data_IF_482321435896
#
_entry.id   IF_482321435896
#
_cell.length_a   1.000
_cell.length_b   1.000
_cell.length_c   1.000
_cell.angle_alpha   90.00
_cell.angle_beta   90.00
_cell.angle_gamma   90.00
#
_symmetry.space_group_name_H-M   'P 1'
#
loop_
_entity.id
_entity.type
_entity.pdbx_description
1 polymer ?
#
# COMPACT_ATOMS: atom_id res chain seq x y z
N UNK A 1 12.08 -13.93 -20.10
CA UNK A 1 12.33 -12.73 -20.56
C UNK A 1 12.74 -12.90 -21.96
N UNK A 2 12.50 -12.52 -23.59
CA UNK A 2 12.83 -12.35 -24.38
C UNK A 2 13.07 -11.37 -25.28
N UNK A 3 13.34 -10.56 -24.46
CA UNK A 3 14.37 -8.92 -25.02
C UNK A 3 15.64 -9.24 -25.33
N UNK A 4 16.24 -9.06 -26.75
CA UNK A 4 17.84 -9.24 -26.69
C UNK A 4 18.41 -8.21 -26.39
N UNK A 5 18.01 -7.17 -26.17
CA UNK A 5 18.74 -6.08 -25.26
C UNK A 5 18.71 -6.08 -24.07
N UNK A 6 18.23 -7.05 -23.42
CA UNK A 6 18.32 -7.72 -21.94
C UNK A 6 18.28 -9.21 -21.44
N UNK A 7 20.16 -9.43 -21.62
CA UNK A 7 20.48 -10.50 -21.77
C UNK A 7 20.50 -11.33 -20.06
N UNK A 8 19.94 -12.46 -19.94
CA UNK A 8 20.09 -12.73 -18.62
C UNK A 8 21.16 -13.27 -18.33
N UNK A 9 21.88 -12.95 -17.18
CA UNK A 9 23.03 -13.95 -16.61
C UNK A 9 22.85 -15.02 -16.22
N UNK A 10 24.18 -15.69 -16.64
CA UNK A 10 24.23 -17.03 -16.56
C UNK A 10 24.92 -17.62 -15.50
N UNK A 11 24.15 -17.39 -14.19
CA UNK A 11 24.56 -17.56 -12.70
C UNK A 11 24.66 -19.41 -12.94
N UNK A 12 24.25 -19.97 -13.17
CA UNK A 12 24.40 -21.11 -13.69
C UNK A 12 25.48 -21.99 -13.57
N UNK A 13 25.67 -21.43 -14.79
CA UNK A 13 26.72 -21.53 -15.66
C UNK A 13 28.46 -21.21 -14.91
N UNK A 14 28.50 -19.89 -13.98
CA UNK A 14 29.32 -18.99 -13.80
C UNK A 14 29.96 -18.91 -12.39
N UNK A 15 30.44 -19.84 -11.83
CA UNK A 15 30.13 -20.05 -10.04
C UNK A 15 31.39 -18.68 -9.74
N UNK A 16 31.86 -17.89 -10.53
CA UNK A 16 32.47 -16.83 -10.00
C UNK A 16 31.61 -15.92 -10.25
N UNK A 17 30.45 -15.66 -10.90
CA UNK A 17 29.67 -14.81 -11.24
C UNK A 17 28.31 -14.55 -9.84
N UNK A 18 28.65 -16.26 -9.58
CA UNK A 18 27.97 -16.30 -8.65
C UNK A 18 28.18 -15.87 -7.07
N UNK A 19 29.71 -16.22 -6.99
CA UNK A 19 30.33 -15.43 -5.69
C UNK A 19 30.49 -13.96 -5.43
N UNK A 20 30.59 -13.95 -6.66
CA UNK A 20 30.54 -12.26 -6.93
C UNK A 20 29.48 -11.42 -6.60
N UNK A 21 28.38 -11.97 -7.30
CA UNK A 21 26.73 -11.19 -6.72
C UNK A 21 26.92 -11.21 -5.27
N UNK A 22 27.16 -12.75 -4.31
CA UNK A 22 27.08 -12.67 -2.90
C UNK A 22 28.09 -11.70 -2.31
N UNK A 23 29.09 -11.76 -3.05
CA UNK A 23 30.33 -10.35 -2.10
C UNK A 23 29.69 -8.84 -2.20
N UNK A 24 28.71 -8.55 -3.28
CA UNK A 24 28.17 -7.60 -3.67
C UNK A 24 26.92 -7.51 -2.53
N UNK A 25 26.44 -8.29 -2.69
CA UNK A 25 25.14 -7.89 -1.27
C UNK A 25 25.54 -8.46 -0.18
N UNK A 26 26.68 -8.59 0.73
CA UNK A 26 27.33 -8.47 1.80
C UNK A 26 27.85 -7.23 2.11
N UNK A 27 28.93 -6.76 0.90
CA UNK A 27 29.70 -5.76 0.63
C UNK A 27 28.53 -3.68 1.72
N UNK A 28 27.62 -4.05 0.53
CA UNK A 28 26.44 -2.79 0.81
C UNK A 28 25.92 -2.94 2.07
N UNK A 29 25.86 -3.43 2.91
CA UNK A 29 24.93 -3.91 4.09
C UNK A 29 25.94 -3.83 5.24
N UNK A 30 27.27 -3.68 5.07
CA UNK A 30 28.66 -3.75 5.52
C UNK A 30 29.01 -2.56 6.01
N UNK A 31 29.58 -2.11 6.73
CA UNK A 31 30.64 -0.83 7.06
C UNK A 31 31.81 -0.52 5.77
N UNK A 32 31.37 0.54 4.89
CA UNK A 32 30.98 2.05 5.36
C UNK A 32 30.05 2.15 4.78
N UNK A 33 29.14 1.41 4.20
CA UNK A 33 28.06 1.66 3.86
C UNK A 33 26.55 1.37 4.58
N UNK A 34 26.48 0.55 4.92
CA UNK A 34 25.83 0.12 5.82
C UNK A 34 23.87 0.75 5.37
N UNK A 35 24.05 0.16 4.06
CA UNK A 35 22.41 0.34 3.61
C UNK A 35 21.41 -0.64 4.79
N UNK A 36 20.42 -0.14 4.88
CA UNK A 36 19.73 -0.92 5.74
C UNK A 36 18.96 -2.41 4.88
N UNK A 37 19.19 -2.72 3.18
CA UNK A 37 18.68 -4.09 3.13
C UNK A 37 18.99 -3.98 1.42
N UNK A 38 18.13 -4.60 0.62
CA UNK A 38 18.08 -5.09 -0.95
C UNK A 38 16.65 -4.96 -1.39
N UNK A 39 16.41 -4.20 -2.41
CA UNK A 39 15.06 -4.38 -3.14
C UNK A 39 15.61 -4.99 -4.43
N UNK A 40 14.89 -6.50 -4.21
CA UNK A 40 15.76 -7.09 -5.72
C UNK A 40 14.79 -7.44 -6.55
N UNK A 41 15.59 -6.90 -8.39
CA UNK A 41 14.59 -6.59 -9.11
C UNK A 41 14.42 -7.98 -9.87
N UNK A 42 13.07 -8.32 -10.29
CA UNK A 42 12.46 -9.71 -10.85
C UNK A 42 13.06 -10.81 -10.60
N UNK A 43 12.76 -10.86 -9.13
CA UNK A 43 13.64 -11.99 -8.40
C UNK A 43 13.55 -13.42 -8.50
N UNK A 44 12.41 -13.54 -9.03
CA UNK A 44 11.59 -14.96 -9.26
C UNK A 44 12.51 -15.63 -10.51
N UNK A 45 12.58 -14.40 -11.20
CA UNK A 45 13.17 -15.11 -12.85
C UNK A 45 14.32 -15.33 -12.72
N UNK A 46 15.27 -15.10 -11.68
CA UNK A 46 16.77 -15.60 -11.52
C UNK A 46 17.34 -17.20 -11.74
N UNK A 47 18.19 -17.63 -12.56
CA UNK A 47 18.56 -18.83 -12.97
C UNK A 47 17.64 -19.06 -13.70
N UNK A 48 17.77 -20.50 -14.25
CA UNK A 48 17.46 -20.97 -15.57
C UNK A 48 16.53 -22.83 -15.14
N UNK A 49 16.16 -22.39 -13.51
CA UNK A 49 15.41 -23.44 -13.22
C UNK A 49 15.07 -22.97 -11.57
N UNK A 50 13.95 -23.72 -11.42
CA UNK A 50 13.19 -23.09 -9.61
C UNK A 50 14.33 -23.40 -8.91
N UNK A 51 14.46 -24.73 -8.68
CA UNK A 51 15.49 -25.40 -7.93
C UNK A 51 16.74 -24.62 -8.18
N UNK A 52 17.55 -23.88 -8.74
CA UNK A 52 18.45 -22.70 -9.02
C UNK A 52 17.76 -22.08 -8.34
N UNK A 53 17.01 -21.56 -8.65
CA UNK A 53 16.39 -20.10 -8.04
C UNK A 53 16.34 -19.98 -6.48
N UNK A 54 15.93 -20.61 -6.12
CA UNK A 54 15.36 -21.51 -4.77
C UNK A 54 16.93 -21.33 -3.82
N UNK A 55 17.69 -21.92 -4.31
CA UNK A 55 18.94 -22.33 -3.79
C UNK A 55 19.73 -20.60 -3.93
N UNK A 56 19.84 -20.24 -4.76
CA UNK A 56 21.01 -18.91 -5.04
C UNK A 56 20.02 -18.03 -3.61
N UNK A 57 18.48 -17.78 -3.62
CA UNK A 57 18.16 -16.95 -2.59
C UNK A 57 18.36 -16.99 -1.71
N UNK A 58 18.57 -18.47 -0.94
CA UNK A 58 18.86 -19.27 0.48
C UNK A 58 20.28 -18.85 0.19
N UNK A 59 21.17 -18.24 -0.54
CA UNK A 59 22.14 -18.67 -0.04
C UNK A 59 23.06 -16.78 -0.17
N UNK A 60 21.85 -16.33 -0.65
CA UNK A 60 21.50 -14.69 -0.86
C UNK A 60 21.55 -13.97 0.79
N UNK A 61 20.53 -15.01 0.91
CA UNK A 61 19.49 -14.15 2.32
C UNK A 61 21.07 -15.10 3.37
N UNK A 62 21.28 -16.17 3.34
CA UNK A 62 22.15 -16.26 4.55
C UNK A 62 23.95 -15.29 4.36
N UNK A 63 24.56 -14.80 2.92
CA UNK A 63 25.12 -14.15 3.20
C UNK A 63 24.91 -12.61 3.38
N UNK A 64 23.67 -11.91 3.24
CA UNK A 64 23.52 -10.74 3.96
C UNK A 64 23.06 -10.76 5.32
N UNK A 65 22.66 -11.54 5.86
CA UNK A 65 22.31 -11.79 7.27
C UNK A 65 23.35 -12.21 8.00
N UNK A 66 24.78 -12.68 7.82
CA UNK A 66 25.90 -13.05 8.25
C UNK A 66 26.88 -11.99 8.14
N UNK A 67 26.54 -10.79 7.51
CA UNK A 67 26.96 -9.70 7.44
C UNK A 67 26.14 -8.21 8.27
N UNK A 68 25.07 -8.78 8.34
CA UNK A 68 24.05 -7.41 8.51
C UNK A 68 22.74 -8.55 9.04
N UNK A 69 22.43 -9.00 9.96
CA UNK A 69 21.27 -9.58 10.56
C UNK A 69 19.70 -8.75 10.32
N UNK A 70 19.92 -7.77 10.34
CA UNK A 70 18.77 -7.01 10.86
C UNK A 70 18.87 -5.90 9.02
N UNK A 71 19.41 -6.42 7.94
CA UNK A 71 19.15 -6.05 6.91
C UNK A 71 17.95 -7.41 6.18
N UNK A 72 17.27 -6.13 5.62
CA UNK A 72 15.93 -6.32 4.81
C UNK A 72 16.20 -7.00 4.07
N UNK A 73 15.47 -7.85 3.43
CA UNK A 73 15.08 -8.60 1.78
C UNK A 73 13.71 -8.74 1.08
N UNK A 74 14.04 -7.08 0.41
CA UNK A 74 12.38 -7.52 -0.48
C UNK A 74 12.54 -7.71 -2.02
N UNK A 75 11.83 -7.97 -2.56
CA UNK A 75 11.79 -9.15 -3.67
C UNK A 75 10.39 -8.02 -4.81
N UNK A 76 10.82 -7.77 -5.92
CA UNK A 76 9.91 -7.93 -6.74
C UNK A 76 9.25 -8.68 -7.27
N UNK A 77 7.92 -9.37 -6.78
CA UNK A 77 7.23 -10.07 -7.56
C UNK A 77 5.84 -9.83 -7.82
N UNK A 78 5.30 -10.44 -9.02
CA UNK A 78 3.99 -10.64 -9.38
C UNK A 78 3.30 -11.76 -8.68
N UNK A 79 2.13 -11.88 -8.24
CA UNK A 79 2.07 -13.35 -7.94
C UNK A 79 2.15 -13.63 -6.75
N UNK A 80 1.70 -14.88 -6.28
CA UNK A 80 2.21 -15.36 -5.23
C UNK A 80 3.43 -15.65 -4.37
N UNK A 81 3.96 -14.78 -3.68
CA UNK A 81 5.41 -14.91 -2.69
C UNK A 81 5.27 -16.18 -2.14
N UNK A 82 4.47 -17.17 -2.26
CA UNK A 82 4.36 -17.70 -0.57
C UNK A 82 5.78 -19.16 -0.42
N UNK A 83 6.01 -19.63 -1.80
CA UNK A 83 7.21 -20.18 -2.10
C UNK A 83 8.70 -19.77 -1.32
N UNK A 84 8.79 -18.53 -1.63
CA UNK A 84 9.73 -17.86 -1.11
C UNK A 84 10.21 -16.65 0.44
N UNK A 85 8.68 -17.22 1.08
CA UNK A 85 8.82 -16.34 2.11
C UNK A 85 8.46 -17.22 3.26
N UNK A 86 9.41 -18.58 3.26
CA UNK A 86 8.84 -19.67 4.06
C UNK A 86 10.77 -19.42 5.13
N UNK A 87 10.42 -18.08 5.42
CA UNK A 87 11.84 -17.75 6.25
C UNK A 87 13.19 -18.05 5.77
N UNK A 88 13.44 -18.51 4.71
CA UNK A 88 15.09 -19.23 4.15
C UNK A 88 15.56 -17.85 3.10
N UNK A 89 14.75 -17.41 2.41
CA UNK A 89 14.84 -16.45 1.49
C UNK A 89 14.25 -15.56 1.51
N UNK A 90 13.69 -14.39 0.86
CA UNK A 90 13.08 -13.05 0.98
C UNK A 90 12.40 -12.87 1.99
N UNK A 91 12.57 -11.55 2.85
CA UNK A 91 12.19 -11.34 3.89
C UNK A 91 10.35 -10.61 3.77
N UNK A 92 10.28 -10.14 2.29
CA UNK A 92 8.66 -9.42 2.49
C UNK A 92 8.97 -8.92 0.97
N UNK A 93 8.02 -8.65 0.66
CA UNK A 93 7.80 -8.04 -1.13
C UNK A 93 7.24 -6.86 -1.56
N UNK A 94 7.25 -6.14 -2.56
CA UNK A 94 6.58 -5.50 -3.36
C UNK A 94 4.97 -5.82 -3.09
N UNK A 95 3.99 -5.20 -2.36
CA UNK A 95 2.79 -5.60 -2.27
C UNK A 95 1.67 -5.03 -3.06
N UNK A 96 2.04 -5.92 -4.48
CA UNK A 96 0.85 -5.36 -5.46
C UNK A 96 -0.15 -6.29 -5.43
N UNK A 97 -0.26 -7.82 -4.99
CA UNK A 97 -1.55 -8.45 -5.60
C UNK A 97 -2.23 -7.91 -4.10
N UNK A 98 -1.87 -7.88 -3.13
CA UNK A 98 -2.27 -7.68 -1.07
C UNK A 98 -2.30 -6.31 -1.10
N UNK A 99 -2.43 -5.54 -1.69
CA UNK A 99 -2.32 -3.97 -1.61
C UNK A 99 -2.83 -2.87 -2.97
N UNK A 100 -1.49 -2.87 -3.72
CA UNK A 100 -1.42 -1.73 -5.04
C UNK A 100 -3.08 -1.78 -5.37
N UNK A 101 -2.92 -3.28 -6.34
CA UNK A 101 -4.10 -3.65 -7.48
C UNK A 101 -5.42 -3.84 -6.67
N UNK A 102 -5.76 -4.48 -5.48
CA UNK A 102 -6.73 -4.27 -4.91
C UNK A 102 -7.96 -2.57 -4.56
N UNK A 103 -6.49 -1.77 -4.61
CA UNK A 103 -6.61 -0.48 -3.65
C UNK A 103 -7.08 0.48 -5.58
N UNK A 104 -6.48 0.34 -6.29
CA UNK A 104 -6.96 1.21 -7.69
C UNK A 104 -8.38 0.38 -7.97
N UNK A 105 -8.37 -0.63 -8.43
CA UNK A 105 -9.97 -1.26 -9.12
C UNK A 105 -10.52 -0.65 -8.16
N UNK A 106 -10.80 -0.75 -6.96
CA UNK A 106 -11.79 -0.64 -5.59
C UNK A 106 -12.05 0.87 -5.73
N UNK A 107 -11.08 1.84 -6.00
CA UNK A 107 -11.25 3.12 -5.63
C UNK A 107 -10.97 4.15 -7.19
N UNK A 108 -10.47 3.43 -8.54
CA UNK A 108 -10.74 4.19 -9.56
C UNK A 108 -11.43 3.52 -10.83
N UNK A 109 -11.28 1.93 -10.42
CA UNK A 109 -11.60 0.93 -11.42
C UNK A 109 -10.86 0.89 -13.01
N UNK A 110 -9.37 1.22 -12.74
CA UNK A 110 -8.85 1.48 -13.41
C UNK A 110 -7.27 -0.17 -12.90
N UNK A 111 -6.75 -0.26 -14.41
CA UNK A 111 -5.63 -1.44 -13.77
C UNK A 111 -4.35 -0.28 -13.80
N UNK A 112 -3.40 -1.13 -13.41
CA UNK A 112 -2.53 -0.29 -12.30
C UNK A 112 -0.81 0.58 -13.31
N UNK A 113 -1.46 0.28 -14.75
CA UNK A 113 -0.27 0.60 -15.76
C UNK A 113 -1.37 1.54 -16.40
N UNK A 114 -2.52 2.24 -16.34
CA UNK A 114 -4.05 2.58 -17.31
C UNK A 114 -4.26 1.91 -18.43
N UNK A 115 -3.97 0.66 -18.45
CA UNK A 115 -4.41 -0.28 -19.90
C UNK A 115 -5.64 -0.79 -20.09
N UNK A 116 -6.69 -0.67 -18.60
CA UNK A 116 -7.91 -1.54 -18.56
C UNK A 116 -8.25 -0.33 -17.57
N UNK A 117 -9.85 -0.18 -17.90
CA UNK A 117 -10.66 -0.06 -16.73
C UNK A 117 -12.09 -1.08 -16.44
N UNK A 118 -12.20 -1.44 -15.38
CA UNK A 118 -13.01 -2.25 -15.14
C UNK A 118 -14.06 -1.86 -14.38
N UNK A 119 -15.54 -0.99 -15.16
CA UNK A 119 -16.61 -0.90 -14.03
C UNK A 119 -17.55 -1.42 -13.00
N UNK A 120 -16.78 -3.09 -13.56
CA UNK A 120 -17.78 -4.17 -12.45
C UNK A 120 -16.51 -4.24 -10.94
N UNK A 121 -15.45 -3.61 -11.17
CA UNK A 121 -14.40 -3.80 -9.93
C UNK A 121 -14.69 -2.50 -9.28
N UNK A 122 -14.81 -1.25 -10.26
CA UNK A 122 -14.83 -0.09 -9.74
C UNK A 122 -16.18 0.05 -8.46
N UNK A 123 -15.78 0.16 -7.12
CA UNK A 123 -16.23 0.45 -5.75
C UNK A 123 -17.02 -0.43 -5.58
N UNK A 124 -16.60 -1.62 -5.97
CA UNK A 124 -17.10 -3.07 -5.79
C UNK A 124 -16.30 -3.63 -4.48
N UNK A 125 -16.72 -3.55 -3.11
CA UNK A 125 -16.34 -3.49 -1.74
C UNK A 125 -16.12 -5.11 -1.95
N UNK A 126 -16.58 -5.90 -2.11
CA UNK A 126 -17.08 -7.33 -1.93
C UNK A 126 -15.66 -8.11 -2.69
N UNK A 127 -15.11 -7.56 -4.27
CA UNK A 127 -14.12 -7.45 -5.12
C UNK A 127 -13.06 -7.37 -4.39
N UNK A 128 -12.81 -6.58 -3.18
CA UNK A 128 -11.72 -5.92 -2.96
C UNK A 128 -11.14 -6.43 -1.76
N UNK A 129 -12.47 -6.90 -0.38
CA UNK A 129 -12.36 -7.72 0.35
C UNK A 129 -11.82 -8.94 0.11
N UNK A 130 -12.75 -9.55 -1.35
CA UNK A 130 -11.89 -11.08 -1.36
C UNK A 130 -10.86 -11.42 -1.80
N UNK A 131 -10.36 -10.08 -2.53
CA UNK A 131 -8.90 -9.92 -3.04
C UNK A 131 -7.96 -9.87 -2.19
N UNK A 132 -8.15 -9.19 -1.17
CA UNK A 132 -7.55 -8.87 -0.04
C UNK A 132 -6.97 -9.94 1.30
N UNK A 133 -8.04 -10.92 1.22
CA UNK A 133 -8.12 -11.72 1.90
C UNK A 133 -7.37 -13.01 1.36
N UNK A 134 -7.85 -13.02 -0.04
CA UNK A 134 -6.74 -14.21 -0.74
C UNK A 134 -5.27 -13.77 -1.05
N UNK A 135 -4.99 -13.12 -1.08
CA UNK A 135 -4.10 -12.31 -1.39
C UNK A 135 -2.79 -12.09 -0.29
N UNK A 136 -3.23 -12.07 0.88
CA UNK A 136 -2.79 -11.95 2.55
C UNK A 136 -2.66 -12.69 3.04
N UNK A 137 -3.89 -13.87 2.47
CA UNK A 137 -2.61 -14.81 3.00
C UNK A 137 -1.86 -15.87 2.43
N UNK A 138 -1.42 -15.36 1.54
CA UNK A 138 -0.24 -16.06 1.16
C UNK A 138 0.90 -15.37 1.73
N UNK A 139 0.73 -14.14 2.80
CA UNK A 139 1.91 -13.36 3.73
C UNK A 139 1.97 -14.05 4.72
N UNK A 140 2.80 -14.14 5.52
CA UNK A 140 3.41 -14.69 6.81
C UNK A 140 2.94 -13.29 7.59
N UNK A 141 2.70 -13.31 8.69
CA UNK A 141 2.45 -11.80 9.38
C UNK A 141 3.68 -11.34 9.54
N UNK A 142 4.81 -11.26 9.56
CA UNK A 142 6.15 -10.72 9.32
C UNK A 142 6.44 -10.34 8.29
N UNK A 143 5.84 -10.59 7.36
CA UNK A 143 6.26 -10.61 5.97
C UNK A 143 5.25 -9.80 5.36
N UNK A 144 4.04 -9.60 5.78
CA UNK A 144 2.80 -8.87 5.49
C UNK A 144 3.30 -7.63 6.19
N UNK A 145 3.26 -7.40 7.62
CA UNK A 145 3.61 -6.36 8.23
C UNK A 145 4.67 -5.37 7.83
N UNK A 146 5.72 -6.03 6.81
CA UNK A 146 7.24 -5.40 5.95
C UNK A 146 7.01 -5.45 4.14
N UNK A 147 5.88 -5.92 4.57
CA UNK A 147 5.30 -5.22 2.57
C UNK A 147 5.36 -4.02 2.52
N UNK A 148 5.79 -3.95 1.26
CA UNK A 148 5.88 -2.25 1.04
C UNK A 148 4.60 -2.20 0.02
N UNK A 149 4.18 -1.22 0.74
CA UNK A 149 2.37 -0.82 0.22
C UNK A 149 2.76 0.58 -0.58
N UNK A 150 2.33 0.35 -1.68
CA UNK A 150 2.89 1.49 -2.58
C UNK A 150 1.44 1.85 -3.42
N UNK A 151 1.06 3.10 -3.71
CA UNK A 151 -0.12 3.71 -4.54
C UNK A 151 0.47 4.02 -6.03
N UNK A 152 1.80 3.97 -5.93
CA UNK A 152 2.32 4.46 -7.46
C UNK A 152 3.93 3.51 -7.12
N UNK A 153 4.62 3.46 -8.65
CA UNK A 153 5.99 3.72 -8.71
C UNK A 153 6.67 3.57 -9.73
N UNK A 154 7.59 3.37 -10.45
CA UNK A 154 8.16 3.67 -11.53
C UNK A 154 8.16 2.88 -12.87
N UNK A 155 7.63 1.70 -12.80
CA UNK A 155 7.05 1.16 -13.75
C UNK A 155 5.00 1.25 -13.91
N UNK A 156 4.68 1.48 -12.96
CA UNK A 156 3.45 2.24 -12.96
C UNK A 156 2.65 3.24 -13.57
N UNK A 157 1.07 3.65 -13.66
CA UNK A 157 0.84 4.78 -13.77
C UNK A 157 0.77 5.37 -11.98
N UNK A 158 1.16 6.79 -12.41
CA UNK A 158 0.49 7.06 -11.24
C UNK A 158 -0.52 7.24 -10.41
N UNK A 159 -0.86 7.00 -9.52
CA UNK A 159 -1.98 6.57 -8.57
C UNK A 159 -2.89 7.90 -8.86
N UNK A 160 -2.77 9.47 -8.81
CA UNK A 160 -3.23 10.35 -8.95
C UNK A 160 -4.35 10.26 -10.24
N UNK A 161 -3.01 9.83 -11.54
CA UNK A 161 -3.21 9.85 -13.05
C UNK A 161 -4.92 8.92 -13.43
N UNK A 162 -4.73 7.44 -12.31
CA UNK A 162 -5.94 6.54 -12.21
C UNK A 162 -7.06 6.99 -12.16
N UNK A 163 -7.00 8.10 -11.05
CA UNK A 163 -8.26 8.93 -10.46
C UNK A 163 -9.29 9.34 -11.56
N UNK A 164 -8.46 9.91 -12.95
CA UNK A 164 -9.32 10.20 -14.06
C UNK A 164 -10.21 9.00 -14.68
N UNK A 165 -9.39 7.59 -14.79
CA UNK A 165 -10.14 6.77 -15.17
C UNK A 165 -10.05 6.52 -16.72
N UNK A 166 -8.77 7.45 -17.26
CA UNK A 166 -9.15 7.17 -18.80
C UNK A 166 -7.62 5.95 -18.69
N UNK A 167 -8.23 5.35 -19.78
CA UNK A 167 -6.68 4.31 -20.00
C UNK A 167 -6.53 4.87 -21.24
N UNK A 168 -4.93 4.51 -21.14
CA UNK A 168 -4.14 5.43 -21.88
C UNK A 168 -2.66 5.41 -21.49
N UNK A 169 -1.56 5.74 -22.65
CA UNK A 169 -0.20 5.94 -22.55
C UNK A 169 0.46 7.25 -22.91
N UNK A 170 1.52 7.51 -23.17
CA UNK A 170 1.88 9.20 -22.93
C UNK A 170 1.95 8.87 -25.10
N UNK A 171 2.52 7.39 -25.60
CA UNK A 171 2.79 7.46 -26.66
C UNK A 171 1.39 8.12 -27.80
N UNK A 172 0.34 7.47 -27.29
CA UNK A 172 -0.92 8.13 -28.15
C UNK A 172 -1.65 9.12 -27.26
N UNK A 173 -1.74 8.76 -26.06
CA UNK A 173 -2.84 9.64 -25.60
C UNK A 173 -2.06 11.35 -25.01
N UNK A 174 -0.89 11.17 -25.60
CA UNK A 174 -0.31 12.57 -24.69
C UNK A 174 -0.25 12.65 -23.31
N UNK A 175 0.96 13.48 -22.92
CA UNK A 175 1.52 13.49 -21.69
C UNK A 175 0.74 14.27 -20.80
N UNK A 176 -0.34 15.49 -21.16
CA UNK A 176 -1.33 15.93 -20.87
C UNK A 176 -2.16 14.90 -20.62
N UNK A 177 -2.83 14.58 -20.98
CA UNK A 177 -4.11 13.54 -20.67
C UNK A 177 -3.91 13.02 -18.93
N UNK A 178 -2.93 12.84 -18.51
CA UNK A 178 -2.08 12.46 -17.59
C UNK A 178 -3.41 13.00 -16.47
N UNK A 179 -2.78 13.89 -16.41
CA UNK A 179 -3.68 15.08 -15.05
C UNK A 179 -4.50 15.75 -15.69
N UNK A 180 -5.84 15.85 -16.92
CA UNK A 180 -6.85 15.64 -17.00
C UNK A 180 -7.43 15.13 -16.14
N UNK A 181 -8.74 15.78 -15.54
CA UNK A 181 -10.06 15.28 -14.67
C UNK A 181 -9.45 14.61 -13.25
N UNK A 182 -8.59 14.73 -12.89
CA UNK A 182 -7.81 13.90 -11.53
C UNK A 182 -8.60 14.20 -10.65
N UNK A 183 -8.47 13.50 -9.26
CA UNK A 183 -9.40 13.30 -8.30
C UNK A 183 -8.41 13.52 -7.09
N UNK A 184 -8.87 14.46 -6.41
CA UNK A 184 -7.31 14.41 -5.15
C UNK A 184 -7.95 14.64 -3.68
N UNK A 185 -9.39 13.91 -4.00
CA UNK A 185 -10.41 13.53 -3.13
C UNK A 185 -10.15 11.76 -3.06
N UNK A 186 -10.14 11.40 -3.96
CA UNK A 186 -9.74 9.78 -4.19
C UNK A 186 -8.65 9.55 -3.87
N UNK A 187 -7.61 10.32 -4.35
CA UNK A 187 -6.10 10.32 -3.75
C UNK A 187 -6.22 10.23 -2.09
N UNK A 188 -6.80 11.17 -1.21
CA UNK A 188 -6.91 10.86 -0.10
C UNK A 188 -7.51 9.69 0.64
N UNK A 189 -8.47 9.50 0.05
CA UNK A 189 -9.25 8.07 0.25
C UNK A 189 -8.06 7.34 0.05
N UNK A 190 -7.16 6.87 -0.58
CA UNK A 190 -6.12 6.00 -1.23
C UNK A 190 -5.09 5.96 0.09
N UNK A 191 -4.77 7.18 0.38
CA UNK A 191 -3.33 7.74 1.29
C UNK A 191 -3.82 6.69 2.72
N UNK A 192 -5.55 7.61 2.89
CA UNK A 192 -6.39 7.11 3.95
C UNK A 192 -5.78 5.47 4.37
N UNK A 193 -5.97 4.77 3.29
CA UNK A 193 -5.60 3.38 3.41
C UNK A 193 -4.69 3.03 3.42
N UNK A 194 -3.36 3.62 2.89
CA UNK A 194 -2.23 2.69 2.73
C UNK A 194 -1.62 2.98 3.96
N UNK A 195 -1.98 4.68 4.48
CA UNK A 195 -1.30 5.11 5.93
C UNK A 195 -1.69 3.74 7.31
N UNK A 196 -3.17 3.52 7.20
CA UNK A 196 -3.90 2.05 8.14
C UNK A 196 -3.59 0.89 7.94
N UNK A 197 -3.51 0.63 6.62
CA UNK A 197 -3.23 -0.85 6.07
C UNK A 197 -1.97 -1.38 6.72
N UNK A 198 -2.08 -3.16 7.34
CA UNK A 198 -0.76 -3.71 7.32
C UNK A 198 -0.09 -3.84 6.61
N UNK A 199 1.03 -3.15 6.69
CA UNK A 199 2.16 -3.30 5.73
C UNK A 199 2.99 -2.21 6.30
N UNK A 200 4.45 -1.76 4.96
CA UNK A 200 5.07 -0.26 5.73
C UNK A 200 4.23 0.03 4.30
N UNK A 201 3.74 1.53 4.86
CA UNK A 201 3.66 2.72 3.58
C UNK A 201 4.85 3.25 2.67
N UNK A 202 5.14 3.12 1.57
CA UNK A 202 6.18 3.60 0.66
C UNK A 202 5.39 4.58 -0.41
N UNK A 203 6.12 5.81 0.17
CA UNK A 203 5.70 6.77 -1.05
C UNK A 203 6.78 6.94 -2.23
N UNK A 204 5.97 6.76 -3.32
CA UNK A 204 6.65 6.89 -4.25
C UNK A 204 6.78 8.60 -4.62
N UNK A 205 8.03 8.77 -5.26
CA UNK A 205 8.48 10.56 -5.02
C UNK A 205 7.30 11.69 -5.87
N UNK A 206 6.38 12.28 -5.67
CA UNK A 206 6.02 13.06 -6.11
C UNK A 206 4.28 12.93 -5.84
N UNK A 207 4.31 11.78 -5.12
CA UNK A 207 2.67 11.57 -5.44
C UNK A 207 2.37 12.86 -4.00
N UNK A 208 2.93 12.93 -3.48
CA UNK A 208 3.15 14.09 -2.02
C UNK A 208 2.61 15.21 -2.96
N UNK A 209 3.18 15.38 -3.44
CA UNK A 209 3.34 16.59 -4.58
C UNK A 209 2.50 16.71 -5.48
N UNK A 210 1.00 15.54 -5.76
CA UNK A 210 0.37 15.45 -6.56
C UNK A 210 0.86 15.26 -8.21
N UNK A 211 2.28 14.72 -8.65
CA UNK A 211 2.36 14.32 -9.80
C UNK A 211 2.00 13.69 -10.22
N UNK A 212 1.68 13.29 -11.57
CA UNK A 212 0.34 12.72 -12.61
C UNK A 212 1.98 12.12 -13.57
N UNK A 213 1.27 11.13 -14.38
CA UNK A 213 2.10 10.49 -15.64
C UNK A 213 1.36 8.67 -15.85
N UNK A 214 1.21 8.80 -16.76
CA UNK A 214 1.40 7.26 -17.14
C UNK A 214 2.46 6.03 -16.81
N UNK A 215 2.20 5.21 -17.34
CA UNK A 215 3.21 4.10 -17.02
C UNK A 215 4.16 4.61 -17.40
N UNK A 216 5.42 3.91 -17.24
CA UNK A 216 7.01 4.23 -17.73
C UNK A 216 6.96 4.82 -18.72
N UNK A 217 7.48 5.77 -19.69
CA UNK A 217 8.61 6.58 -18.97
C UNK A 217 7.47 7.89 -18.01
N UNK A 218 6.69 7.79 -18.32
CA UNK A 218 5.94 9.43 -18.05
C UNK A 218 5.26 9.36 -16.68
N UNK A 219 6.05 8.29 -16.02
CA UNK A 219 5.52 8.20 -14.08
C UNK A 219 6.84 9.25 -13.83
N UNK A 220 7.95 8.99 -14.49
CA UNK A 220 9.31 9.68 -14.07
C UNK A 220 9.58 11.07 -14.22
N UNK A 221 8.23 11.61 -14.36
CA UNK A 221 8.18 13.23 -14.29
C UNK A 221 9.68 13.77 -12.91
N UNK A 222 9.46 14.58 -13.47
CA UNK A 222 10.41 15.43 -12.52
C UNK A 222 9.93 15.58 -11.37
N UNK A 223 10.18 16.21 -9.71
CA UNK A 223 9.81 16.73 -8.60
C UNK A 223 9.14 18.28 -8.73
N UNK A 224 8.07 19.18 -8.45
CA UNK A 224 7.73 19.74 -8.62
C UNK A 224 8.05 20.97 -7.97
N UNK A 225 9.26 21.23 -7.82
CA UNK A 225 9.83 22.20 -6.67
C UNK A 225 9.37 23.75 -6.68
N UNK A 226 8.54 23.53 -5.33
CA UNK A 226 7.91 25.45 -5.34
C UNK A 226 6.73 25.49 -6.03
N UNK A 227 6.02 24.50 -6.44
CA UNK A 227 4.85 24.32 -7.31
C UNK A 227 3.77 22.75 -6.88
N UNK A 228 4.44 22.39 -5.78
CA UNK A 228 3.91 21.30 -4.82
C UNK A 228 2.54 21.75 -5.03
N UNK A 229 1.49 20.25 -4.73
CA UNK A 229 0.11 20.34 -3.84
C UNK A 229 -0.10 20.48 -2.38
N UNK A 230 0.10 21.70 -2.55
CA UNK A 230 0.44 21.93 -0.48
C UNK A 230 -0.87 21.29 0.10
N UNK A 231 -2.03 21.35 -0.48
CA UNK A 231 -2.82 20.46 0.37
C UNK A 231 -2.94 18.98 0.62
N UNK A 232 -2.34 18.20 -0.36
CA UNK A 232 -2.38 16.95 -0.96
C UNK A 232 -0.76 16.75 0.26
N UNK A 233 0.37 17.54 -0.16
CA UNK A 233 1.21 17.22 0.66
C UNK A 233 1.42 17.31 2.48
N UNK A 234 0.19 18.40 2.67
CA UNK A 234 -0.30 18.62 4.52
C UNK A 234 -0.81 17.35 4.79
N UNK A 235 -1.70 16.53 3.75
CA UNK A 235 -2.34 15.79 4.03
C UNK A 235 -1.63 13.98 4.26
N UNK A 236 -0.39 14.12 3.31
CA UNK A 236 0.44 13.05 3.26
C UNK A 236 1.03 13.24 4.81
N UNK A 237 1.30 14.66 5.32
CA UNK A 237 2.34 14.64 6.51
C UNK A 237 1.18 14.56 7.83
N UNK A 238 0.44 15.01 8.08
CA UNK A 238 -0.66 14.56 9.06
C UNK A 238 -1.07 12.83 9.07
N UNK A 239 -1.28 12.34 7.82
CA UNK A 239 -1.16 10.75 7.55
C UNK A 239 -0.35 9.72 7.95
N UNK A 240 1.29 10.10 8.06
CA UNK A 240 2.56 10.38 8.34
C UNK A 240 2.54 9.81 9.76
N UNK A 241 2.04 11.20 10.23
CA UNK A 241 1.81 11.55 12.11
C UNK A 241 1.65 10.40 12.61
N UNK A 242 -0.06 9.88 12.06
CA UNK A 242 -0.69 9.16 12.83
C UNK A 242 -0.40 7.99 12.41
N UNK A 243 0.37 7.35 11.35
CA UNK A 243 0.74 5.79 11.36
C UNK A 243 2.63 5.92 12.38
N UNK A 244 2.95 7.15 12.16
CA UNK A 244 3.89 6.73 13.33
C UNK A 244 3.71 7.19 14.74
N UNK A 245 2.43 7.84 15.04
CA UNK A 245 1.93 7.98 16.57
C UNK A 245 1.97 6.42 17.14
N UNK A 246 0.21 6.20 16.26
CA UNK A 246 -0.75 4.57 16.49
C UNK A 246 0.09 3.20 16.25
N UNK A 247 0.90 2.97 17.06
CA UNK A 247 1.92 1.73 17.40
C UNK A 247 0.94 0.40 16.87
N UNK A 248 -0.30 0.24 17.36
CA UNK A 248 -1.21 -0.68 16.28
C UNK A 248 -1.60 -0.74 15.02
N UNK A 249 -1.22 0.52 14.46
CA UNK A 249 -0.78 0.22 12.61
C UNK A 249 -0.27 -0.59 12.15
N UNK A 250 0.72 -1.10 13.16
CA UNK A 250 2.34 -1.61 12.60
C UNK A 250 2.30 -3.27 13.20
N UNK A 251 1.52 -3.64 14.08
CA UNK A 251 1.37 -5.01 14.57
C UNK A 251 0.22 -5.21 14.97
N UNK A 252 -0.98 -4.11 15.10
CA UNK A 252 -2.56 -4.78 15.26
C UNK A 252 -3.33 -5.28 14.01
N UNK A 253 -4.00 -6.07 14.66
CA UNK A 253 -5.10 -7.12 13.59
C UNK A 253 -5.66 -5.99 12.85
N UNK A 254 -6.59 -6.95 11.81
CA UNK A 254 -7.36 -6.04 10.97
C UNK A 254 -8.66 -6.66 10.80
N UNK A 255 -9.94 -6.32 10.89
CA UNK A 255 -10.95 -6.72 10.96
C UNK A 255 -12.15 -5.82 9.64
N UNK A 256 -12.50 -6.31 8.69
CA UNK A 256 -13.62 -5.63 7.92
C UNK A 256 -15.13 -5.48 8.99
N UNK A 257 -15.29 -4.42 8.88
CA UNK A 257 -16.71 -4.30 10.09
C UNK A 257 -17.99 -4.25 8.98
N UNK A 258 -18.02 -3.42 8.04
CA UNK A 258 -18.96 -2.72 7.40
C UNK A 258 -18.49 -2.69 5.89
N UNK A 259 -18.70 -3.02 4.59
CA UNK A 259 -19.18 -2.83 3.74
C UNK A 259 -20.46 -2.46 2.49
N UNK A 260 -20.59 -1.71 1.59
CA UNK A 260 -21.64 -1.73 0.44
C UNK A 260 -21.12 -1.54 -0.88
N UNK A 261 -21.62 -0.96 -2.33
CA UNK A 261 -21.39 -0.33 -3.31
C UNK A 261 -20.26 0.94 -2.77
N UNK A 262 -19.38 1.44 -3.54
CA UNK A 262 -18.29 2.50 -3.08
C UNK A 262 -18.54 2.59 -1.35
N UNK A 263 -18.33 1.77 -0.83
CA UNK A 263 -18.38 1.97 1.28
C UNK A 263 -17.53 0.52 1.37
N UNK A 264 -16.65 1.42 2.30
CA UNK A 264 -15.90 0.48 2.90
C UNK A 264 -15.36 0.61 3.95
N UNK A 265 -15.69 -0.38 5.37
CA UNK A 265 -14.96 0.43 7.00
C UNK A 265 -14.14 -1.05 7.03
N UNK A 266 -12.74 -1.01 7.65
CA UNK A 266 -12.01 -1.86 8.60
C UNK A 266 -11.75 -1.56 9.67
N UNK A 267 -11.20 -1.82 10.80
CA UNK A 267 -10.71 -2.00 12.05
C UNK A 267 -9.12 -2.15 11.74
N UNK A 268 -8.39 -1.30 12.46
CA UNK A 268 -7.17 -1.96 13.01
C UNK A 268 -7.49 -1.62 14.65
N UNK A 269 -6.93 -3.32 15.44
CA UNK A 269 -6.72 -3.40 17.16
C UNK A 269 -6.48 -3.99 17.81
N UNK A 270 -5.68 -3.86 18.95
CA UNK A 270 -5.43 -4.23 19.83
C UNK A 270 -6.22 -5.01 20.80
N UNK A 271 -5.99 -5.36 22.25
CA UNK A 271 -7.25 -5.27 23.28
C UNK A 271 -7.28 -3.70 23.91
N UNK A 272 -6.55 -3.23 23.83
CA UNK A 272 -7.40 -1.75 24.29
C UNK A 272 -6.80 -0.98 23.97
N UNK A 273 -6.77 -0.38 22.17
CA UNK A 273 -6.89 0.35 21.38
C UNK A 273 -7.53 0.08 20.17
N UNK A 274 -8.18 0.90 19.66
CA UNK A 274 -9.50 0.85 18.08
C UNK A 274 -9.31 1.32 17.12
N UNK A 275 -8.67 1.39 16.05
CA UNK A 275 -8.79 2.98 15.13
C UNK A 275 -9.81 2.05 14.18
N UNK A 276 -11.23 2.81 13.29
CA UNK A 276 -12.03 2.77 12.64
C UNK A 276 -11.68 3.38 11.68
N UNK A 277 -11.43 2.83 10.01
CA UNK A 277 -10.90 4.02 9.15
C UNK A 277 -12.30 3.56 8.32
N UNK A 278 -13.01 4.68 7.79
CA UNK A 278 -14.68 4.27 7.34
C UNK A 278 -14.04 5.06 5.54
N UNK A 279 -14.48 4.46 4.51
CA UNK A 279 -14.52 5.54 3.60
C UNK A 279 -15.66 5.57 2.78
N UNK A 280 -16.10 6.52 1.79
CA UNK A 280 -17.30 6.73 1.31
C UNK A 280 -17.17 7.50 0.09
N UNK A 281 -16.60 6.31 -1.20
CA UNK A 281 -16.27 6.95 -2.54
C UNK A 281 -17.22 6.99 -3.47
N UNK A 282 -18.94 7.53 -2.97
CA UNK A 282 -19.54 7.68 -3.81
C UNK A 282 -19.39 9.60 -3.73
N UNK A 283 -20.01 10.26 -4.95
CA UNK A 283 -20.08 11.09 -5.21
C UNK A 283 -20.99 12.18 -3.89
N UNK A 284 -22.23 11.36 -3.50
CA UNK A 284 -22.91 12.21 -1.98
C UNK A 284 -22.32 12.17 -0.91
N UNK A 285 -22.61 12.67 -0.16
CA UNK A 285 -22.60 12.19 1.72
C UNK A 285 -23.83 11.50 1.62
N UNK A 286 -23.44 10.51 3.01
CA UNK A 286 -24.65 9.95 3.68
C UNK A 286 -24.04 9.23 5.45
N UNK A 287 -25.45 9.25 5.87
CA UNK A 287 -25.12 8.38 7.12
C UNK A 287 -25.07 7.03 6.97
N UNK A 288 -24.11 6.78 8.08
CA UNK A 288 -24.34 5.26 7.69
C UNK A 288 -23.94 4.57 9.76
N UNK A 289 -25.04 3.48 9.40
CA UNK A 289 -24.46 2.88 10.69
C UNK A 289 -23.55 1.38 10.92
N UNK A 290 -22.24 1.66 11.71
CA UNK A 290 -21.01 0.57 11.83
C UNK A 290 -21.23 -0.05 13.11
N UNK A 291 -21.32 -1.53 13.43
CA UNK A 291 -20.90 -2.38 14.25
C UNK A 291 -19.51 -2.18 14.41
N UNK A 292 -19.36 -1.28 15.70
CA UNK A 292 -17.68 -1.65 16.44
C UNK A 292 -17.54 -2.66 17.15
N UNK A 293 -18.27 -3.30 17.86
CA UNK A 293 -18.16 -4.24 18.82
C UNK A 293 -17.08 -4.99 18.51
N UNK A 294 -17.46 -5.86 17.39
CA UNK A 294 -16.14 -6.82 16.87
C UNK A 294 -15.19 -6.45 17.19
N UNK A 295 -14.55 -5.45 17.56
CA UNK A 295 -13.33 -4.97 17.73
C UNK A 295 -12.76 -4.59 19.46
N UNK A 296 -14.07 -5.53 20.12
CA UNK A 296 -14.07 -5.54 21.73
C UNK A 296 -14.58 -4.08 22.94
N UNK A 297 -15.43 -3.49 21.71
CA UNK A 297 -15.93 -2.25 22.31
C UNK A 297 -17.40 -2.85 22.70
N UNK A 298 -17.45 -2.46 24.29
CA UNK A 298 -18.54 -2.38 24.76
C UNK A 298 -20.29 -2.54 24.26
N UNK A 299 -21.01 -3.53 24.41
CA UNK A 299 -22.48 -3.40 23.83
C UNK A 299 -23.34 -2.71 25.42
N UNK A 300 -22.26 -2.79 26.25
CA UNK A 300 -23.24 -2.38 27.86
C UNK A 300 -23.51 -1.04 27.55
N UNK A 301 -22.13 -0.38 27.38
CA UNK A 301 -21.65 1.00 28.10
C UNK A 301 -21.06 1.78 26.97
N UNK A 302 -21.17 3.25 27.24
CA UNK A 302 -21.19 3.69 25.80
C UNK A 302 -19.65 4.02 26.05
N UNK A 303 -18.86 4.37 24.47
CA UNK A 303 -17.66 4.22 24.50
C UNK A 303 -17.63 5.76 23.75
N UNK A 304 -16.64 6.47 23.95
CA UNK A 304 -16.23 7.88 22.82
C UNK A 304 -14.82 7.71 22.22
N UNK A 305 -14.68 7.55 20.87
CA UNK A 305 -14.05 7.47 19.79
C UNK A 305 -13.61 9.13 19.40
N UNK A 306 -12.42 9.70 19.10
CA UNK A 306 -11.75 10.50 18.79
C UNK A 306 -11.39 10.95 16.77
N UNK A 307 -12.30 11.53 16.23
CA UNK A 307 -12.13 11.59 14.90
C UNK A 307 -11.07 12.83 14.93
N UNK A 308 -10.05 11.72 14.28
CA UNK A 308 -8.57 12.36 14.62
C UNK A 308 -8.57 13.13 12.97
N UNK A 309 -8.72 12.43 12.12
CA UNK A 309 -9.00 13.09 10.65
C UNK A 309 -10.29 12.62 9.65
N UNK A 310 -10.48 13.77 9.10
CA UNK A 310 -11.68 13.22 8.03
C UNK A 310 -11.40 14.39 6.34
N UNK A 311 -11.16 13.71 5.46
CA UNK A 311 -11.71 14.04 4.23
C UNK A 311 -12.91 14.43 3.63
N UNK A 312 -13.08 15.36 2.51
CA UNK A 312 -14.23 15.15 1.71
C UNK A 312 -13.55 15.64 0.26
N UNK A 313 -14.96 15.37 -0.78
CA UNK A 313 -14.46 16.10 -2.15
C UNK A 313 -13.77 17.33 -1.74
N UNK A 314 -13.64 18.18 -1.07
CA UNK A 314 -12.94 19.68 -0.97
C UNK A 314 -12.27 19.98 -0.35
N UNK A 315 -11.35 18.38 0.46
CA UNK A 315 -10.48 19.13 1.22
C UNK A 315 -10.39 18.09 2.44
N UNK A 316 -9.98 18.62 3.55
CA UNK A 316 -10.01 17.91 4.71
C UNK A 316 -9.68 18.48 6.08
N UNK A 317 -10.20 17.91 6.89
CA UNK A 317 -9.83 18.43 8.43
C UNK A 317 -9.19 17.42 9.62
N UNK A 318 -7.92 17.68 10.36
CA UNK A 318 -7.55 17.34 11.22
C UNK A 318 -7.77 17.74 13.00
N UNK A 319 -8.80 18.36 12.68
CA UNK A 319 -9.32 18.77 13.77
C UNK A 319 -10.02 17.63 14.52
N UNK A 320 -9.49 17.70 15.49
CA UNK A 320 -10.17 16.64 16.41
C UNK A 320 -11.69 16.08 16.81
N UNK A 321 -12.58 15.42 16.94
CA UNK A 321 -13.84 15.53 17.61
C UNK A 321 -14.28 14.58 18.38
N UNK A 322 -14.84 14.69 19.15
CA UNK A 322 -15.25 12.74 20.27
C UNK A 322 -16.75 12.69 19.18
N UNK A 323 -16.37 11.40 19.33
CA UNK A 323 -17.98 10.70 18.90
C UNK A 323 -18.19 9.43 19.51
N UNK A 324 -19.70 10.01 19.95
CA UNK A 324 -20.44 9.37 21.10
C UNK A 324 -20.95 7.83 20.21
N UNK A 325 -20.38 6.83 20.77
CA UNK A 325 -20.95 4.96 20.02
C UNK A 325 -21.09 4.30 21.03
N UNK A 326 -22.52 4.01 20.86
CA UNK A 326 -24.18 4.02 21.57
C UNK A 326 -23.86 2.28 21.20
N UNK A 327 -23.73 1.67 22.42
CA UNK A 327 -24.52 0.15 22.46
C UNK A 327 -23.50 -0.86 21.65
N UNK A 328 -22.17 -0.21 21.28
CA UNK A 328 -21.09 -0.67 20.03
C UNK A 328 -21.68 -0.40 18.62
N UNK A 329 -22.56 0.42 18.43
CA UNK A 329 -22.61 0.69 16.94
C UNK A 329 -21.96 2.48 17.25
N UNK A 330 -21.52 2.51 15.86
CA UNK A 330 -20.65 4.05 15.76
C UNK A 330 -22.18 4.50 14.55
N UNK A 331 -23.00 5.31 14.74
CA UNK A 331 -23.35 6.52 13.87
C UNK A 331 -22.59 7.79 13.36
N UNK A 332 -22.04 7.72 12.21
CA UNK A 332 -21.33 8.51 11.58
C UNK A 332 -21.64 9.34 10.27
N UNK A 333 -22.19 10.25 9.91
CA UNK A 333 -21.82 11.42 8.89
C UNK A 333 -20.96 10.96 7.61
N UNK A 334 -20.60 10.65 6.38
CA UNK A 334 -19.63 10.34 5.65
C UNK A 334 -19.84 11.51 4.61
N UNK A 335 -18.91 12.76 4.55
CA UNK A 335 -18.78 13.51 3.36
C UNK A 335 -18.91 12.28 2.35
N UNK A 336 -18.84 13.30 0.99
CA UNK A 336 -18.47 12.78 -0.27
C UNK A 336 -17.10 12.35 -0.60
N UNK A 337 -16.64 11.57 -1.69
CA UNK A 337 -15.16 11.26 -1.58
C UNK A 337 -14.04 11.50 -0.54
N UNK A 338 -14.83 10.28 0.89
CA UNK A 338 -13.75 11.06 2.20
C UNK A 338 -13.54 9.69 2.51
N UNK A 339 -12.34 9.65 3.40
CA UNK A 339 -11.88 8.46 4.46
C UNK A 339 -12.06 9.08 5.56
N UNK A 340 -12.60 8.64 6.62
CA UNK A 340 -13.09 8.74 7.93
C UNK A 340 -11.48 7.84 9.18
N UNK A 341 -10.96 8.82 9.95
CA UNK A 341 -10.23 8.24 11.06
C UNK A 341 -10.63 8.59 12.17
N UNK A 342 -11.24 7.49 13.10
CA UNK A 342 -11.54 7.77 14.18
C UNK A 342 -10.64 6.46 15.71
N UNK A 343 -10.50 6.76 16.62
CA UNK A 343 -9.22 6.55 16.87
C UNK A 343 -9.68 6.48 18.80
N UNK A 344 -10.24 4.76 19.47
CA UNK A 344 -10.38 4.92 21.11
C UNK A 344 -9.02 4.30 21.28
N UNK A 345 -9.34 4.67 22.86
CA UNK A 345 -7.93 3.66 23.58
C UNK A 345 -8.82 3.63 25.29
N UNK A 346 -8.61 2.31 25.93
CA UNK A 346 -9.30 2.33 26.70
C UNK A 346 -8.41 2.93 27.99
N UNK A 347 -8.85 3.60 28.79
CA UNK A 347 -7.83 4.21 30.40
C UNK A 347 -7.94 3.27 31.27
N UNK A 348 -7.18 2.92 31.36
CA UNK A 348 -6.63 1.96 31.71
C UNK A 348 -6.00 2.27 33.48
#
# INVERSE_FOLDING_TARGET
WTHDTLPKLNYEGSRELYDYVLRIAQKWVSAPYNVDGWRLDVAADLGHSNEFNHQFWKDFRKAVKKANPDALILAEHYGSPEGWLQGEEWDSVMNYDAFMEPVTWFLTGMEKHSDEYREDLYGNSEAFIGAMKTHMRSLHMSALHTAMNELSNHDHSRFLTRTNRRVGRVSYAGAQAASENISTAIMREAIGIQMTWPGAPTVYYGDEAGVCGFTDPDNRRTYPWGSEDTELLNFYKAMIAIHKKYKMLKAGSLKFLWNDYQGLCYARFSHTEQMIVVLNNRDEGRDVMIEVWPTGISRMEHTVFTRLIQSSQDGYTDHEKQILVKAGFLNIYLPPRSVTILHHKDQL
#
